data_IF_082907419988
#
_entry.id   IF_082907419988
#
_cell.length_a   1.000
_cell.length_b   1.000
_cell.length_c   1.000
_cell.angle_alpha   90.00
_cell.angle_beta   90.00
_cell.angle_gamma   90.00
#
_symmetry.space_group_name_H-M   'P 1'
#
loop_
_entity.id
_entity.type
_entity.pdbx_description
1 polymer ?
#
# COMPACT_ATOMS: atom_id res chain seq x y z
N UNK A 1 -17.34 -0.53 25.79
CA UNK A 1 -16.86 -1.42 26.05
C UNK A 1 -14.80 -1.28 25.29
N UNK A 2 -13.95 -1.23 26.44
CA UNK A 2 -12.63 -1.24 25.79
C UNK A 2 -11.95 -1.89 24.94
N UNK A 3 -11.47 -1.71 23.77
CA UNK A 3 -11.22 -2.52 22.87
C UNK A 3 -10.51 -2.90 23.37
N UNK A 4 -9.90 -5.10 22.92
CA UNK A 4 -8.82 -5.42 23.43
C UNK A 4 -7.54 -4.98 22.67
N UNK A 5 -7.44 -4.60 21.16
CA UNK A 5 -6.30 -4.67 20.68
C UNK A 5 -5.69 -3.46 20.26
N UNK A 6 -6.51 -2.70 19.06
CA UNK A 6 -6.22 -1.21 19.60
C UNK A 6 -7.22 -0.46 19.73
N UNK A 7 -7.02 0.78 20.40
CA UNK A 7 -8.05 1.98 20.53
C UNK A 7 -8.02 2.44 19.30
N UNK A 8 -8.08 2.37 17.96
CA UNK A 8 -8.71 3.11 17.00
C UNK A 8 -9.38 2.74 16.17
N UNK A 9 -9.64 1.15 16.01
CA UNK A 9 -10.69 0.60 15.11
C UNK A 9 -11.49 -0.50 16.30
N UNK A 10 -12.46 -0.89 15.83
CA UNK A 10 -13.18 -1.95 16.43
C UNK A 10 -12.65 -2.98 16.41
N UNK A 11 -12.69 -4.54 17.47
CA UNK A 11 -11.92 -5.19 17.67
C UNK A 11 -12.99 -6.22 16.55
N UNK A 12 -13.75 -6.06 16.27
CA UNK A 12 -14.50 -6.79 15.00
C UNK A 12 -13.78 -6.66 13.95
N UNK A 13 -13.87 -5.14 13.86
CA UNK A 13 -12.71 -5.13 12.64
C UNK A 13 -11.82 -4.86 12.11
N UNK A 14 -11.19 -4.91 13.41
CA UNK A 14 -9.44 -5.34 13.24
C UNK A 14 -9.85 -6.99 12.65
N UNK A 15 -10.63 -7.61 13.19
CA UNK A 15 -10.62 -9.13 12.88
C UNK A 15 -10.93 -9.45 11.60
N UNK A 16 -11.83 -8.82 11.02
CA UNK A 16 -12.53 -8.82 9.64
C UNK A 16 -11.55 -8.69 9.10
N UNK A 17 -10.57 -7.03 8.98
CA UNK A 17 -9.25 -7.05 7.96
C UNK A 17 -7.87 -8.28 7.71
N UNK A 18 -8.16 -8.93 9.42
CA UNK A 18 -7.32 -9.86 9.70
C UNK A 18 -7.20 -11.30 8.53
N UNK A 19 -8.78 -11.66 9.05
CA UNK A 19 -9.75 -12.58 8.13
C UNK A 19 -9.87 -12.47 6.51
N UNK A 20 -9.60 -11.58 5.92
CA UNK A 20 -9.58 -11.16 4.34
C UNK A 20 -8.41 -10.69 4.29
N UNK A 21 -7.32 -10.75 5.00
CA UNK A 21 -5.96 -10.72 4.46
C UNK A 21 -5.33 -12.45 4.11
N UNK A 22 -5.59 -12.90 5.60
CA UNK A 22 -5.61 -14.58 5.50
C UNK A 22 -5.99 -15.43 4.37
N UNK A 23 -7.39 -14.83 3.95
CA UNK A 23 -8.07 -15.61 2.62
C UNK A 23 -7.30 -15.49 1.49
N UNK A 24 -6.95 -13.78 1.48
CA UNK A 24 -6.00 -13.89 0.44
C UNK A 24 -4.44 -14.53 0.25
N UNK A 25 -4.11 -14.54 1.26
CA UNK A 25 -2.81 -15.47 1.25
C UNK A 25 -3.02 -17.17 1.02
N UNK A 26 -4.30 -17.83 1.52
CA UNK A 26 -5.04 -18.74 0.91
C UNK A 26 -4.96 -19.33 -0.04
N UNK A 27 -5.54 -18.26 -0.78
CA UNK A 27 -5.97 -18.07 -2.63
C UNK A 27 -4.77 -18.21 -3.01
N UNK A 28 -3.91 -16.88 -2.51
CA UNK A 28 -2.51 -17.01 -3.63
C UNK A 28 -1.74 -18.15 -3.42
N UNK A 29 -1.70 -18.72 -2.25
CA UNK A 29 -1.23 -20.26 -2.21
C UNK A 29 -1.83 -21.56 -3.13
N UNK A 30 -3.44 -21.56 -3.16
CA UNK A 30 -4.01 -22.09 -3.79
C UNK A 30 -3.68 -22.52 -5.39
N UNK A 31 -3.13 -20.97 -6.00
CA UNK A 31 -3.14 -20.45 -7.25
C UNK A 31 -1.93 -21.17 -7.90
N UNK A 32 -1.37 -22.26 -7.39
CA UNK A 32 -0.15 -22.66 -7.99
C UNK A 32 -0.01 -23.51 -8.52
N UNK A 33 -0.19 -24.00 -9.74
CA UNK A 33 -0.24 -24.68 -11.15
C UNK A 33 0.03 -24.43 -12.25
N UNK A 34 0.56 -25.09 -12.48
CA UNK A 34 0.95 -25.13 -14.14
C UNK A 34 0.37 -24.09 -15.25
N UNK A 35 -1.02 -24.05 -15.21
CA UNK A 35 -2.38 -23.82 -16.07
C UNK A 35 -2.48 -21.73 -15.74
N UNK A 36 -1.94 -21.55 -14.04
CA UNK A 36 -2.02 -19.96 -13.90
C UNK A 36 -0.40 -19.41 -14.04
N UNK A 37 0.72 -20.64 -14.10
CA UNK A 37 1.84 -20.21 -14.23
C UNK A 37 2.09 -19.47 -15.34
N UNK A 38 1.15 -20.44 -16.98
CA UNK A 38 1.18 -20.19 -17.93
C UNK A 38 0.67 -19.29 -18.52
N UNK A 39 -0.59 -18.79 -17.68
CA UNK A 39 -1.52 -17.85 -18.02
C UNK A 39 -1.07 -16.48 -17.98
N UNK A 40 0.05 -16.21 -16.94
CA UNK A 40 1.00 -14.89 -16.79
C UNK A 40 1.98 -14.76 -17.93
N UNK A 41 2.27 -13.60 -18.37
CA UNK A 41 3.28 -13.22 -19.10
C UNK A 41 4.25 -13.55 -18.22
N UNK A 42 4.78 -14.83 -18.56
CA UNK A 42 6.51 -15.08 -18.56
C UNK A 42 7.54 -14.55 -18.94
N UNK A 43 8.62 -13.78 -18.88
CA UNK A 43 9.46 -13.78 -19.66
C UNK A 43 10.50 -14.76 -19.79
N UNK A 44 10.61 -15.94 -21.11
CA UNK A 44 11.35 -16.26 -21.19
C UNK A 44 12.73 -16.28 -21.39
N UNK A 45 13.35 -14.99 -22.63
CA UNK A 45 14.49 -14.34 -22.56
C UNK A 45 15.08 -14.08 -21.25
N UNK A 46 14.34 -13.65 -20.33
CA UNK A 46 15.11 -13.75 -18.71
C UNK A 46 15.22 -14.89 -18.00
N UNK A 47 14.67 -15.84 -17.98
CA UNK A 47 14.51 -17.58 -17.46
C UNK A 47 15.69 -18.08 -18.54
N UNK A 48 16.05 -17.96 -19.82
CA UNK A 48 17.13 -18.59 -20.63
C UNK A 48 18.30 -18.09 -19.83
N UNK A 49 18.34 -16.78 -19.89
CA UNK A 49 20.01 -16.15 -19.02
C UNK A 49 20.11 -16.39 -17.92
N UNK A 50 18.97 -16.48 -16.66
CA UNK A 50 19.05 -16.78 -15.43
C UNK A 50 19.72 -18.16 -15.63
N UNK A 51 18.94 -19.10 -16.19
CA UNK A 51 19.43 -20.43 -16.04
C UNK A 51 20.96 -20.65 -16.58
N UNK A 52 21.37 -19.93 -17.81
CA UNK A 52 22.78 -19.95 -18.41
C UNK A 52 23.99 -19.31 -17.38
N UNK A 53 23.59 -18.10 -17.00
CA UNK A 53 24.78 -17.45 -15.96
C UNK A 53 24.70 -17.52 -14.60
N UNK A 54 23.35 -17.85 -13.91
CA UNK A 54 23.52 -18.65 -12.66
C UNK A 54 23.62 -20.15 -12.42
N UNK A 55 23.76 -20.73 -13.36
CA UNK A 55 23.75 -22.10 -13.40
C UNK A 55 22.79 -22.75 -12.69
N UNK A 56 21.44 -22.56 -12.56
CA UNK A 56 20.09 -22.83 -12.22
C UNK A 56 19.23 -23.33 -13.33
N UNK A 57 18.82 -24.87 -12.93
CA UNK A 57 18.28 -25.73 -13.93
C UNK A 57 16.58 -24.77 -13.74
N UNK A 58 15.64 -25.42 -14.37
CA UNK A 58 15.05 -24.83 -15.74
C UNK A 58 13.53 -25.35 -14.81
N UNK A 59 13.45 -26.56 -13.62
CA UNK A 59 12.47 -26.36 -12.62
C UNK A 59 12.67 -25.49 -11.29
N UNK A 60 13.77 -25.23 -10.79
CA UNK A 60 14.04 -24.83 -10.19
C UNK A 60 13.67 -23.03 -10.47
N UNK A 61 14.07 -22.21 -11.38
CA UNK A 61 13.59 -21.34 -11.97
C UNK A 61 11.85 -21.07 -12.05
N UNK A 62 11.64 -22.21 -12.44
CA UNK A 62 10.15 -22.16 -12.70
C UNK A 62 9.17 -22.35 -10.81
N UNK A 63 9.90 -22.54 -10.31
CA UNK A 63 9.39 -22.44 -9.00
C UNK A 63 9.38 -20.81 -8.38
N UNK A 64 10.82 -20.65 -8.26
CA UNK A 64 11.32 -19.33 -8.00
C UNK A 64 10.40 -18.37 -8.77
N UNK A 65 10.04 -18.10 -10.12
CA UNK A 65 9.19 -17.37 -10.38
C UNK A 65 7.68 -17.57 -9.78
N UNK A 66 7.26 -18.82 -9.99
CA UNK A 66 5.85 -19.15 -9.37
C UNK A 66 5.73 -18.40 -7.94
N UNK A 67 6.84 -18.35 -6.81
CA UNK A 67 7.08 -18.03 -5.87
C UNK A 67 7.14 -16.08 -5.58
N UNK A 68 7.74 -15.86 -6.64
CA UNK A 68 7.69 -14.11 -7.04
C UNK A 68 6.31 -13.77 -7.49
N UNK A 69 5.40 -14.48 -7.75
CA UNK A 69 4.31 -14.23 -8.78
C UNK A 69 3.28 -14.04 -7.29
N UNK A 70 3.55 -15.21 -6.29
CA UNK A 70 2.70 -15.20 -5.01
C UNK A 70 2.91 -14.09 -3.93
N UNK A 71 4.20 -13.69 -3.95
CA UNK A 71 4.59 -12.75 -3.12
C UNK A 71 4.40 -11.27 -3.48
N UNK A 72 4.02 -11.08 -5.11
CA UNK A 72 3.85 -9.98 -5.47
C UNK A 72 2.02 -9.54 -5.12
N UNK A 73 1.11 -10.97 -5.29
CA UNK A 73 -0.27 -11.02 -5.02
C UNK A 73 -0.36 -11.13 -3.62
N UNK A 74 0.38 -11.30 -2.69
CA UNK A 74 0.24 -11.39 -0.77
C UNK A 74 1.06 -9.60 -1.01
N UNK A 75 1.43 -8.91 -1.76
CA UNK A 75 1.95 -7.54 -1.12
C UNK A 75 0.93 -6.83 -1.56
N UNK A 76 0.35 -6.91 -2.61
CA UNK A 76 -0.51 -6.43 -2.82
C UNK A 76 -1.85 -5.90 -1.74
N UNK A 77 -2.33 -7.40 -1.43
CA UNK A 77 -3.17 -7.60 -0.13
C UNK A 77 -2.68 -6.91 1.18
N UNK A 78 -1.50 -6.96 1.46
CA UNK A 78 -1.21 -6.12 2.25
C UNK A 78 -1.37 -4.65 2.52
N UNK A 79 -1.31 -4.34 0.96
CA UNK A 79 -1.63 -2.77 0.44
C UNK A 79 -3.12 -2.78 0.95
N UNK A 80 -4.09 -3.18 0.39
CA UNK A 80 -5.29 -3.36 0.40
C UNK A 80 -5.64 -3.73 2.22
N UNK A 81 -4.80 -4.37 3.18
CA UNK A 81 -5.46 -4.41 4.27
C UNK A 81 -5.01 -2.66 4.99
N UNK A 82 -4.21 -2.19 4.87
CA UNK A 82 -3.48 -1.08 5.56
C UNK A 82 -4.49 0.16 5.70
N UNK A 83 -5.52 -0.11 3.55
CA UNK A 83 -6.21 0.94 3.38
C UNK A 83 -7.56 0.09 4.25
N UNK A 84 -7.75 -1.23 4.41
CA UNK A 84 -9.26 -1.41 5.25
C UNK A 84 -9.08 -1.07 7.24
N UNK A 85 -7.97 -1.27 7.34
CA UNK A 85 -7.49 -0.48 8.91
C UNK A 85 -7.55 0.93 9.13
N UNK A 86 -6.99 1.75 7.79
CA UNK A 86 -7.45 3.07 8.12
C UNK A 86 -8.78 3.20 7.95
N UNK A 87 -9.34 2.65 7.23
CA UNK A 87 -10.84 3.16 6.47
C UNK A 87 -11.87 2.69 7.53
N UNK A 88 -11.45 1.75 8.56
CA UNK A 88 -11.80 1.50 10.00
C UNK A 88 -11.51 2.27 10.94
N UNK A 89 -11.18 3.84 10.75
CA UNK A 89 -11.21 4.82 11.53
C UNK A 89 -12.21 5.28 11.77
N UNK A 90 -12.92 5.79 12.66
CA UNK A 90 -14.38 6.73 12.46
C UNK A 90 -13.65 8.00 12.03
N UNK A 91 -14.71 8.32 10.93
CA UNK A 91 -14.62 9.48 10.58
C UNK A 91 -13.84 9.67 8.58
N UNK A 92 -13.21 7.97 8.65
CA UNK A 92 -12.46 8.09 7.12
C UNK A 92 -13.43 6.71 6.26
N UNK A 93 -13.15 6.88 5.64
CA UNK A 93 -13.26 5.64 4.37
C UNK A 93 -12.70 5.22 3.43
N UNK A 94 -12.74 3.71 2.92
CA UNK A 94 -11.88 3.53 2.02
C UNK A 94 -12.75 3.45 0.27
N UNK A 95 -11.35 4.05 -0.71
CA UNK A 95 -11.99 4.50 -1.51
C UNK A 95 -12.34 3.20 -2.54
N UNK A 96 -13.78 3.42 -3.05
CA UNK A 96 -14.07 1.89 -3.37
C UNK A 96 -14.32 2.35 -5.34
N UNK A 97 -13.59 2.16 -6.37
CA UNK A 97 -13.60 2.38 -7.99
C UNK A 97 -13.45 3.59 -7.49
N UNK A 98 -12.58 4.44 -7.08
CA UNK A 98 -12.42 5.94 -6.74
C UNK A 98 -10.67 6.30 -7.17
N UNK A 99 -10.62 7.61 -7.50
CA UNK A 99 -9.08 7.98 -7.61
C UNK A 99 -8.09 7.96 -6.44
N UNK A 100 -8.63 7.67 -5.22
CA UNK A 100 -7.98 7.61 -4.12
C UNK A 100 -8.35 6.65 -3.20
N UNK A 101 -7.50 6.16 -2.27
CA UNK A 101 -7.29 4.68 -1.25
C UNK A 101 -7.64 4.87 0.22
N UNK A 102 -7.82 6.23 0.40
CA UNK A 102 -8.81 6.62 2.04
C UNK A 102 -9.19 8.15 1.82
N UNK A 103 -10.29 8.73 1.86
CA UNK A 103 -10.44 10.07 2.36
C UNK A 103 -11.13 10.17 4.14
N UNK A 104 -10.98 11.28 4.08
CA UNK A 104 -12.19 11.89 5.57
C UNK A 104 -13.58 11.71 5.27
N UNK A 105 -14.75 11.51 5.62
CA UNK A 105 -16.30 11.52 5.41
C UNK A 105 -16.71 12.96 4.95
N UNK A 106 -15.59 14.00 5.40
CA UNK A 106 -15.93 15.35 5.33
C UNK A 106 -15.09 16.19 4.57
N UNK A 107 -14.46 15.38 3.58
CA UNK A 107 -13.63 15.57 2.13
C UNK A 107 -12.62 16.82 2.61
N UNK A 108 -12.06 16.82 4.61
CA UNK A 108 -11.11 17.28 4.51
C UNK A 108 -9.51 16.57 4.09
N UNK A 109 -9.36 15.33 3.82
CA UNK A 109 -8.41 14.61 3.52
C UNK A 109 -8.82 13.63 1.94
N UNK A 110 -7.76 13.26 1.60
CA UNK A 110 -7.62 12.60 0.38
C UNK A 110 -6.45 11.67 0.52
N UNK A 111 -5.88 10.42 0.40
CA UNK A 111 -4.76 10.03 0.19
C UNK A 111 -4.78 8.88 -0.50
N UNK A 112 -3.20 8.27 -0.93
CA UNK A 112 -2.74 7.37 -1.91
C UNK A 112 -1.95 6.82 -0.96
N UNK A 113 -2.10 5.28 -1.06
CA UNK A 113 -1.14 4.48 0.00
C UNK A 113 -0.33 3.47 -0.78
N UNK A 114 1.24 3.67 -0.69
CA UNK A 114 1.67 2.48 -1.04
C UNK A 114 2.75 1.89 0.24
N UNK A 115 2.95 0.66 -0.35
CA UNK A 115 3.63 -0.71 1.29
C UNK A 115 4.50 -0.43 0.74
N UNK A 116 5.62 -0.37 -0.37
CA UNK A 116 6.79 -0.22 0.03
C UNK A 116 7.25 1.47 -1.56
N UNK A 117 8.08 1.93 -0.95
CA UNK A 117 8.56 3.24 -1.66
C UNK A 117 9.22 2.96 -3.37
N UNK A 118 9.40 1.85 -3.25
CA UNK A 118 10.30 1.29 -4.54
C UNK A 118 9.79 0.87 -5.42
N UNK A 119 7.95 0.95 -5.92
CA UNK A 119 7.12 0.95 -6.95
C UNK A 119 7.28 2.32 -8.15
N UNK A 120 7.66 2.95 -7.21
CA UNK A 120 7.55 4.41 -8.58
C UNK A 120 8.46 4.81 -9.02
N UNK A 121 8.44 5.01 -9.98
CA UNK A 121 8.91 5.43 -11.29
C UNK A 121 8.81 7.34 -11.50
N UNK A 122 9.12 7.87 -12.31
CA UNK A 122 8.84 9.24 -11.70
C UNK A 122 7.82 9.28 -12.91
N UNK A 123 7.22 8.91 -13.90
CA UNK A 123 6.41 9.14 -14.71
C UNK A 123 4.95 8.44 -13.50
N UNK A 124 4.73 7.70 -12.51
CA UNK A 124 4.25 7.65 -11.82
C UNK A 124 3.83 8.81 -10.65
N UNK A 125 4.67 9.03 -10.36
CA UNK A 125 5.29 9.99 -9.34
C UNK A 125 4.62 11.04 -9.92
N UNK A 126 4.67 11.46 -10.94
CA UNK A 126 3.52 12.88 -11.58
C UNK A 126 2.51 12.48 -11.89
N UNK A 127 2.12 11.23 -11.99
CA UNK A 127 0.68 11.36 -12.33
C UNK A 127 -0.21 11.44 -10.62
N UNK A 128 0.33 10.43 -9.67
CA UNK A 128 0.26 10.67 -8.34
C UNK A 128 0.16 12.38 -8.26
N UNK A 129 1.25 12.64 -7.81
CA UNK A 129 1.10 14.22 -7.84
C UNK A 129 -0.19 15.37 -7.96
N UNK A 130 -0.09 15.18 -9.56
CA UNK A 130 -1.06 15.61 -10.39
C UNK A 130 -2.94 15.40 -9.68
N UNK A 131 -2.76 13.94 -9.57
CA UNK A 131 -3.91 13.31 -8.94
C UNK A 131 -4.21 14.10 -7.63
N UNK A 132 -3.27 14.18 -6.76
CA UNK A 132 -3.39 14.93 -5.25
C UNK A 132 -3.80 16.05 -5.77
N UNK A 133 -3.17 16.75 -6.06
CA UNK A 133 -3.28 18.14 -6.57
C UNK A 133 -4.65 19.05 -6.51
N UNK A 134 -5.21 17.61 -7.95
CA UNK A 134 -6.39 18.22 -8.35
C UNK A 134 -7.50 18.06 -7.04
N UNK A 135 -7.11 17.06 -6.16
CA UNK A 135 -7.95 17.08 -5.18
C UNK A 135 -8.04 18.26 -4.17
N UNK A 136 -6.75 18.09 -3.95
CA UNK A 136 -6.55 19.66 -2.83
C UNK A 136 -7.15 20.79 -3.83
N UNK A 137 -7.34 21.01 -4.79
CA UNK A 137 -7.60 22.29 -6.01
C UNK A 137 -9.58 22.05 -5.98
N UNK A 138 -9.91 20.77 -5.89
CA UNK A 138 -11.63 20.61 -5.63
C UNK A 138 -11.85 20.38 -4.50
N UNK A 139 -11.73 20.19 -3.42
CA UNK A 139 -11.78 20.35 -1.94
C UNK A 139 -11.00 21.50 -1.06
N UNK A 140 -11.27 22.43 -1.17
CA UNK A 140 -10.41 23.47 -0.78
C UNK A 140 -9.83 23.37 0.40
N UNK A 141 -10.56 22.64 1.55
CA UNK A 141 -10.07 22.38 2.97
C UNK A 141 -9.55 20.80 3.35
N UNK A 142 -9.17 20.54 1.96
CA UNK A 142 -8.06 19.22 2.09
C UNK A 142 -6.79 19.18 1.79
N UNK A 143 -6.50 18.19 2.61
CA UNK A 143 -4.74 17.93 2.76
C UNK A 143 -5.08 16.68 1.92
N UNK A 144 -3.39 16.45 1.14
CA UNK A 144 -3.73 15.53 0.14
C UNK A 144 -2.56 14.83 0.20
N UNK A 145 -2.25 13.24 0.58
CA UNK A 145 -1.03 12.49 1.16
C UNK A 145 -0.96 11.27 0.05
N UNK A 146 0.19 11.42 0.03
CA UNK A 146 1.26 10.19 -0.72
C UNK A 146 1.84 9.74 0.51
N UNK A 147 1.18 8.59 0.60
CA UNK A 147 1.24 8.23 1.74
C UNK A 147 2.30 6.45 1.86
N UNK A 148 3.39 6.33 2.70
CA UNK A 148 4.47 5.25 2.13
C UNK A 148 4.69 4.61 3.70
N UNK A 149 3.85 3.35 3.58
CA UNK A 149 4.25 2.63 4.79
C UNK A 149 5.58 2.17 5.33
N UNK A 150 6.17 1.43 4.62
CA UNK A 150 7.27 0.86 4.91
C UNK A 150 8.84 2.18 4.70
N UNK A 151 8.79 3.29 5.24
CA UNK A 151 9.65 4.21 4.67
C UNK A 151 10.65 3.90 5.60
N UNK A 152 11.91 4.82 5.31
CA UNK A 152 13.31 4.65 5.88
C UNK A 152 13.08 5.10 7.59
N UNK A 153 12.22 6.16 7.09
CA UNK A 153 12.34 7.12 8.40
C UNK A 153 10.69 7.42 8.68
N UNK A 154 10.39 8.38 9.92
CA UNK A 154 9.41 9.15 10.13
C UNK A 154 9.43 10.60 9.37
N UNK A 155 8.40 10.93 8.71
CA UNK A 155 8.31 12.01 8.20
C UNK A 155 6.90 12.61 7.58
N UNK A 156 6.77 13.93 7.67
CA UNK A 156 5.32 14.37 7.16
C UNK A 156 6.02 15.74 6.64
N UNK A 157 6.25 15.83 5.32
CA UNK A 157 6.41 17.24 4.57
C UNK A 157 5.75 17.42 3.15
N UNK A 158 6.18 18.48 2.79
CA UNK A 158 5.35 18.88 1.48
C UNK A 158 6.12 18.18 0.38
N UNK A 159 4.98 17.60 -0.69
CA UNK A 159 5.77 16.73 -1.46
C UNK A 159 6.09 18.06 -2.70
N UNK A 160 7.59 18.38 -2.98
CA UNK A 160 7.95 19.69 -3.78
C UNK A 160 9.39 18.65 -4.12
N UNK A 161 9.62 18.92 -5.69
CA UNK A 161 11.01 18.83 -6.01
C UNK A 161 10.33 18.50 -7.64
N UNK A 162 11.65 18.08 -8.30
CA UNK A 162 11.71 18.18 -9.60
C UNK A 162 11.22 16.16 -10.08
N UNK A 163 9.89 16.20 -10.49
CA UNK A 163 9.39 14.83 -10.98
C UNK A 163 9.71 15.04 -12.78
N UNK A 164 10.15 14.34 -13.55
CA UNK A 164 10.00 13.83 -14.83
C UNK A 164 10.66 14.67 -15.47
N UNK A 165 11.54 15.73 -14.97
CA UNK A 165 11.85 17.05 -15.98
C UNK A 165 10.72 18.20 -15.48
N UNK A 166 10.42 18.26 -14.59
CA UNK A 166 9.48 19.28 -14.42
C UNK A 166 9.07 19.46 -12.85
N UNK A 167 9.25 20.71 -12.17
CA UNK A 167 9.39 21.35 -11.06
C UNK A 167 7.89 21.19 -10.80
N UNK A 168 7.59 20.15 -9.62
CA UNK A 168 5.76 19.62 -8.70
C UNK A 168 5.99 21.03 -7.23
N UNK A 169 4.81 21.50 -7.04
CA UNK A 169 5.20 21.89 -5.63
C UNK A 169 3.15 22.16 -5.45
N UNK A 170 2.77 21.77 -4.21
CA UNK A 170 1.37 22.25 -4.04
C UNK A 170 1.05 22.54 -2.77
N UNK A 171 0.58 23.37 -1.83
CA UNK A 171 1.13 23.95 -0.61
C UNK A 171 -0.41 23.19 0.40
N UNK A 172 -1.06 22.01 -0.53
CA UNK A 172 -1.55 21.22 0.40
C UNK A 172 -1.13 19.69 -0.20
N UNK A 173 -0.44 19.21 -0.73
CA UNK A 173 -0.01 18.00 -1.23
C UNK A 173 1.55 17.56 -0.01
N UNK A 174 1.34 16.53 0.24
CA UNK A 174 1.99 15.87 1.29
C UNK A 174 2.64 14.82 1.07
N UNK A 175 3.94 14.10 1.40
CA UNK A 175 4.26 13.04 1.92
C UNK A 175 4.59 12.55 3.04
N UNK A 176 4.03 11.65 3.02
CA UNK A 176 3.93 10.72 4.94
C UNK A 176 3.68 9.47 5.02
N UNK A 177 4.78 9.36 5.96
CA UNK A 177 5.32 8.07 6.49
C UNK A 177 4.10 7.46 7.29
N UNK A 178 4.09 5.71 7.13
CA UNK A 178 2.80 5.18 7.59
C UNK A 178 2.40 5.60 9.11
N UNK A 179 3.48 5.75 9.97
CA UNK A 179 3.78 6.07 11.05
C UNK A 179 2.80 7.40 11.59
N UNK A 180 3.46 8.11 11.20
CA UNK A 180 2.92 9.67 11.15
C UNK A 180 1.84 9.54 10.51
N UNK A 181 0.96 8.65 9.42
CA UNK A 181 -0.37 8.45 8.98
C UNK A 181 -1.30 8.15 9.78
N UNK A 182 -0.68 6.98 10.37
CA UNK A 182 -1.41 6.35 11.38
C UNK A 182 -1.66 7.28 12.72
N UNK A 183 -0.78 7.89 12.94
CA UNK A 183 -0.85 8.64 14.25
C UNK A 183 -1.86 9.90 13.86
N UNK A 184 -1.53 10.18 12.78
CA UNK A 184 -2.55 11.58 12.26
C UNK A 184 -4.35 10.84 11.87
N UNK A 185 -4.31 9.89 11.60
CA UNK A 185 -5.89 9.50 11.73
C UNK A 185 -6.53 8.94 12.86
N UNK A 186 -5.50 8.21 13.61
CA UNK A 186 -6.01 7.99 14.88
C UNK A 186 -5.99 8.62 16.07
N UNK A 187 -5.55 9.87 16.01
CA UNK A 187 -5.11 10.94 17.14
C UNK A 187 -3.93 9.95 17.81
N UNK A 188 -3.34 8.96 17.20
CA UNK A 188 -2.86 8.26 18.75
C UNK A 188 -1.33 7.92 17.92
N UNK A 189 -0.32 8.67 18.78
CA UNK A 189 1.32 8.36 17.85
C UNK A 189 1.90 7.09 18.48
N UNK A 190 1.58 6.29 18.95
CA UNK A 190 2.33 5.02 18.74
C UNK A 190 1.00 3.77 17.98
N UNK A 191 -0.15 4.58 17.23
CA UNK A 191 -0.61 3.71 16.54
C UNK A 191 -0.65 2.47 15.61
N UNK A 192 0.65 2.85 14.89
CA UNK A 192 1.46 2.34 13.88
C UNK A 192 1.64 1.04 14.85
N UNK A 193 2.89 1.03 15.68
CA UNK A 193 3.69 0.50 16.72
C UNK A 193 2.89 -0.33 17.27
N UNK A 194 1.79 -0.18 17.96
CA UNK A 194 0.67 -0.87 18.60
C UNK A 194 0.16 -1.97 17.29
N UNK A 195 -0.94 -1.63 16.20
CA UNK A 195 -1.14 -2.16 15.64
C UNK A 195 -0.25 -3.44 14.86
N UNK A 196 1.22 -3.10 14.94
CA UNK A 196 2.05 -4.17 14.45
C UNK A 196 2.40 -5.30 15.66
N UNK A 197 2.28 -4.43 17.09
CA UNK A 197 2.28 -6.09 17.94
C UNK A 197 1.39 -6.50 18.06
N UNK A 198 0.47 -6.52 17.39
CA UNK A 198 -1.33 -7.22 17.59
C UNK A 198 -0.49 -9.09 16.65
N UNK A 199 0.51 -8.57 15.66
CA UNK A 199 0.68 -9.54 15.07
C UNK A 199 2.19 -10.41 15.36
N UNK A 200 2.79 -9.60 16.42
CA UNK A 200 4.20 -10.32 17.10
C UNK A 200 3.88 -11.25 17.84
N UNK A 201 2.92 -11.80 18.15
CA UNK A 201 2.53 -12.82 19.39
C UNK A 201 2.74 -14.47 19.11
#
# INVERSE_FOLDING_TARGET
>A
MKNKYVNFISDAHLLYCIDNLHKAYLKAKNNISKSSFYSNKVDTIKLTFDSKFNDIDEESLIQTEILRQIDKSINNSIGTFHEQILGGIKGFEVGILSGFDIKAKDDTLFADIKNKHNTMNSSSAEALFQKLARYADTYKKAKCYWVQILAKGSFNELWKGEINGKEYSHSRVFKISGDQFYALLSGQSDAFFQHYKVFSV
#
